data_IF_743518095947
#
_entry.id   IF_743518095947
#
_cell.length_a   1.000
_cell.length_b   1.000
_cell.length_c   1.000
_cell.angle_alpha   90.00
_cell.angle_beta   90.00
_cell.angle_gamma   90.00
#
_symmetry.space_group_name_H-M   'P 1'
#
loop_
_entity.id
_entity.type
_entity.pdbx_description
1 polymer ?
#
# COMPACT_ATOMS: atom_id res chain seq x y z
N UNK A 1 15.99 -22.81 5.87
CA UNK A 1 14.43 -22.83 7.00
C UNK A 1 14.11 -21.44 6.74
N UNK A 2 13.33 -21.47 5.76
CA UNK A 2 12.52 -19.99 5.33
C UNK A 2 10.80 -20.04 6.28
N UNK A 3 10.90 -19.34 7.02
CA UNK A 3 9.85 -19.15 7.91
C UNK A 3 8.32 -18.70 7.03
N UNK A 4 7.56 -19.60 6.64
CA UNK A 4 5.70 -18.23 5.63
C UNK A 4 5.60 -17.11 5.93
N UNK A 5 5.41 -15.84 5.64
CA UNK A 5 4.95 -15.13 5.93
C UNK A 5 3.65 -14.72 5.05
N UNK A 6 2.97 -15.98 4.83
CA UNK A 6 1.48 -15.99 4.49
C UNK A 6 0.64 -16.71 5.73
N UNK A 7 1.07 -17.33 6.60
CA UNK A 7 0.17 -17.84 7.67
C UNK A 7 -1.49 -17.23 8.65
N UNK A 8 -0.53 -15.67 8.48
CA UNK A 8 -1.20 -14.86 9.84
C UNK A 8 -2.39 -14.27 9.45
N UNK A 9 -2.52 -14.51 8.14
CA UNK A 9 -3.80 -13.33 7.04
C UNK A 9 -4.80 -14.72 7.13
N UNK A 10 -4.32 -15.81 6.75
CA UNK A 10 -5.52 -17.16 6.82
C UNK A 10 -5.81 -17.28 7.55
N UNK A 11 -4.95 -17.25 8.58
CA UNK A 11 -5.43 -17.77 10.48
C UNK A 11 -6.29 -17.12 11.08
N UNK A 12 -5.91 -15.46 10.79
CA UNK A 12 -7.06 -14.19 11.29
C UNK A 12 -8.22 -14.67 10.12
N UNK A 13 -8.38 -14.40 9.58
CA UNK A 13 -9.84 -14.74 8.60
C UNK A 13 -10.38 -15.70 9.00
N UNK A 14 -10.06 -16.71 9.23
CA UNK A 14 -10.28 -18.42 9.64
C UNK A 14 -10.74 -17.95 10.96
N UNK A 15 -9.97 -17.17 12.15
CA UNK A 15 -10.22 -16.99 13.16
C UNK A 15 -11.50 -16.15 13.38
N UNK A 16 -11.45 -14.94 12.44
CA UNK A 16 -12.58 -14.05 12.26
C UNK A 16 -14.20 -15.01 12.01
N UNK A 17 -14.25 -16.12 11.12
CA UNK A 17 -15.47 -16.37 10.58
C UNK A 17 -15.35 -16.98 11.44
N UNK A 18 -14.75 -18.25 12.58
CA UNK A 18 -15.34 -18.62 13.71
C UNK A 18 -15.97 -17.88 14.65
N UNK A 19 -15.24 -16.74 14.95
CA UNK A 19 -16.13 -15.69 15.69
C UNK A 19 -17.66 -15.58 15.42
N UNK A 20 -17.81 -15.15 14.01
CA UNK A 20 -18.89 -14.70 13.68
C UNK A 20 -20.27 -16.01 13.52
N UNK A 21 -19.24 -17.29 13.24
CA UNK A 21 -20.31 -18.53 13.83
C UNK A 21 -20.76 -19.23 14.85
N UNK A 22 -19.75 -18.62 15.76
CA UNK A 22 -19.68 -19.04 17.76
C UNK A 22 -20.65 -17.78 17.85
N UNK A 23 -20.70 -16.20 17.30
CA UNK A 23 -22.09 -15.53 17.90
C UNK A 23 -23.29 -15.51 17.10
N UNK A 24 -23.42 -16.60 16.18
CA UNK A 24 -24.55 -16.89 15.70
C UNK A 24 -25.13 -18.43 16.28
N UNK A 25 -24.42 -19.29 16.65
CA UNK A 25 -25.08 -20.46 17.71
C UNK A 25 -24.94 -20.18 19.08
N UNK A 26 -24.19 -18.74 19.64
CA UNK A 26 -24.45 -18.42 20.62
C UNK A 26 -26.03 -17.60 20.87
N UNK A 27 -26.56 -17.02 19.85
CA UNK A 27 -27.84 -15.63 19.81
C UNK A 27 -29.05 -17.66 19.26
N UNK A 28 -28.90 -18.84 18.74
CA UNK A 28 -29.66 -19.42 18.28
C UNK A 28 -29.89 -20.06 19.92
N UNK A 29 -29.23 -20.37 20.54
CA UNK A 29 -29.40 -21.65 21.83
C UNK A 29 -30.19 -20.64 22.62
N UNK A 30 -29.65 -19.25 22.66
CA UNK A 30 -30.47 -18.11 23.61
C UNK A 30 -31.95 -18.28 23.17
N UNK A 31 -31.92 -17.74 21.94
CA UNK A 31 -33.14 -18.08 21.48
C UNK A 31 -34.09 -19.21 21.59
N UNK A 32 -33.79 -20.44 21.83
CA UNK A 32 -34.28 -22.03 22.17
C UNK A 32 -34.47 -21.91 23.27
N UNK A 33 -33.39 -21.25 24.04
CA UNK A 33 -33.50 -21.54 25.72
C UNK A 33 -34.93 -20.64 25.83
N UNK A 34 -35.15 -18.95 25.94
CA UNK A 34 -36.52 -18.21 26.02
C UNK A 34 -37.89 -18.90 25.63
N UNK A 35 -37.30 -19.44 24.36
CA UNK A 35 -38.77 -20.12 23.50
C UNK A 35 -39.29 -21.34 24.32
N UNK A 36 -38.54 -22.41 25.19
CA UNK A 36 -38.19 -22.95 26.02
C UNK A 36 -38.94 -22.42 27.69
N UNK A 37 -38.29 -21.95 28.20
CA UNK A 37 -38.92 -20.91 29.00
C UNK A 37 -40.22 -20.51 29.63
N UNK A 38 -40.42 -19.60 28.05
CA UNK A 38 -41.92 -19.18 27.60
C UNK A 38 -42.64 -20.61 27.84
N UNK A 39 -42.59 -21.59 26.87
CA UNK A 39 -43.66 -22.57 27.22
C UNK A 39 -43.96 -23.29 28.37
N UNK A 40 -42.60 -23.19 29.73
CA UNK A 40 -42.81 -23.41 30.80
C UNK A 40 -43.64 -22.40 31.61
N UNK A 41 -43.55 -21.80 31.43
CA UNK A 41 -44.47 -20.57 32.04
C UNK A 41 -45.90 -20.36 31.59
N UNK A 42 -46.24 -20.59 30.69
CA UNK A 42 -47.13 -20.61 30.02
C UNK A 42 -48.27 -22.03 30.36
N UNK A 43 -47.63 -22.96 30.69
CA UNK A 43 -47.92 -24.29 31.15
C UNK A 43 -47.61 -24.43 32.73
N UNK A 44 -46.95 -23.28 33.27
CA UNK A 44 -47.69 -23.05 34.89
C UNK A 44 -48.21 -22.14 35.31
N UNK A 45 -48.55 -21.10 34.49
CA UNK A 45 -49.77 -20.16 34.44
C UNK A 45 -51.04 -21.17 34.25
N UNK A 46 -51.14 -22.15 33.00
CA UNK A 46 -52.41 -22.40 33.35
C UNK A 46 -52.89 -23.65 34.26
N UNK A 47 -51.62 -24.08 34.96
CA UNK A 47 -51.41 -25.09 36.45
C UNK A 47 -52.08 -23.99 37.65
N UNK A 48 -51.55 -23.29 37.39
CA UNK A 48 -51.66 -21.70 38.71
C UNK A 48 -53.43 -21.27 38.59
N UNK A 49 -53.55 -20.87 37.33
CA UNK A 49 -55.34 -20.81 37.23
C UNK A 49 -55.65 -21.90 37.44
N UNK A 50 -55.87 -23.00 37.43
CA UNK A 50 -56.57 -24.13 37.57
C UNK A 50 -56.68 -24.06 39.36
N UNK A 51 -55.10 -23.78 39.62
CA UNK A 51 -55.26 -23.78 40.74
C UNK A 51 -55.92 -22.84 42.20
N UNK A 52 -55.65 -22.17 41.43
CA UNK A 52 -57.28 -20.32 41.72
C UNK A 52 -58.24 -20.91 41.55
N UNK A 53 -58.78 -21.17 40.57
CA UNK A 53 -60.39 -21.59 40.54
C UNK A 53 -60.72 -22.50 41.81
N UNK A 54 -59.97 -23.79 42.15
CA UNK A 54 -60.04 -24.55 43.18
C UNK A 54 -60.00 -23.98 44.40
N UNK A 55 -58.76 -23.04 44.64
CA UNK A 55 -58.45 -22.32 46.29
C UNK A 55 -60.03 -21.60 46.52
N UNK A 56 -60.43 -21.11 45.06
CA UNK A 56 -61.79 -20.27 45.09
C UNK A 56 -62.69 -20.98 45.49
N UNK A 57 -63.09 -22.60 45.21
CA UNK A 57 -64.23 -23.22 44.93
C UNK A 57 -64.02 -23.71 46.41
N UNK A 58 -63.07 -24.10 46.75
CA UNK A 58 -62.98 -24.93 48.13
C UNK A 58 -63.22 -23.99 49.18
N UNK A 59 -62.85 -23.30 49.44
CA UNK A 59 -63.19 -21.97 50.00
C UNK A 59 -62.88 -22.31 51.78
N UNK A 60 -63.18 -21.65 52.54
CA UNK A 60 -62.77 -21.67 53.90
C UNK A 60 -61.19 -21.07 54.42
N UNK A 61 -60.17 -21.86 55.31
CA UNK A 61 -58.89 -21.65 55.86
C UNK A 61 -58.07 -22.42 54.82
N UNK A 62 -58.47 -23.55 54.12
CA UNK A 62 -57.72 -24.90 53.40
C UNK A 62 -57.51 -24.12 51.73
N UNK A 63 -58.50 -22.98 51.52
CA UNK A 63 -58.75 -22.81 49.69
C UNK A 63 -57.96 -21.42 50.21
N UNK A 64 -57.82 -20.30 50.76
CA UNK A 64 -57.17 -19.56 51.46
C UNK A 64 -55.34 -19.67 50.99
N UNK A 65 -54.94 -20.57 51.66
CA UNK A 65 -53.70 -21.15 51.93
C UNK A 65 -53.16 -21.71 50.33
N UNK A 66 -54.01 -22.21 49.68
CA UNK A 66 -54.05 -22.69 48.61
C UNK A 66 -53.67 -21.40 47.45
N UNK A 67 -54.23 -20.23 47.03
CA UNK A 67 -54.32 -19.00 46.74
C UNK A 67 -53.38 -18.71 46.78
N UNK A 68 -52.66 -18.41 48.02
CA UNK A 68 -51.95 -17.39 48.40
C UNK A 68 -50.32 -18.67 47.54
N UNK A 69 -50.49 -20.00 47.66
CA UNK A 69 -49.15 -20.29 46.61
C UNK A 69 -49.68 -20.11 45.15
N UNK A 70 -50.60 -20.20 44.54
CA UNK A 70 -51.31 -19.90 43.39
C UNK A 70 -50.68 -18.90 42.98
N UNK A 71 -50.53 -17.37 43.54
CA UNK A 71 -50.52 -16.41 43.28
C UNK A 71 -49.16 -16.14 43.32
N UNK A 72 -48.18 -17.13 44.35
CA UNK A 72 -46.67 -16.49 44.12
C UNK A 72 -46.28 -17.23 42.71
N UNK A 73 -46.93 -18.55 42.45
CA UNK A 73 -46.13 -19.48 41.40
C UNK A 73 -47.29 -18.26 39.83
N UNK A 74 -47.49 -17.60 40.11
CA UNK A 74 -47.98 -16.36 39.04
C UNK A 74 -46.51 -15.66 38.55
N UNK A 75 -46.05 -14.93 40.11
CA UNK A 75 -45.33 -14.15 40.43
C UNK A 75 -43.61 -14.72 39.77
N UNK A 76 -43.80 -15.61 40.23
CA UNK A 76 -42.57 -16.14 39.59
C UNK A 76 -42.38 -16.46 38.47
N UNK A 77 -43.59 -17.14 37.96
CA UNK A 77 -43.46 -16.82 36.31
C UNK A 77 -43.57 -15.61 35.17
N UNK A 78 -43.97 -14.76 35.74
CA UNK A 78 -43.65 -13.52 35.75
C UNK A 78 -42.68 -12.77 35.48
N UNK A 79 -41.81 -13.05 36.58
CA UNK A 79 -40.60 -12.99 36.74
C UNK A 79 -39.50 -13.50 35.92
N UNK A 80 -39.44 -15.07 35.87
CA UNK A 80 -38.95 -15.84 35.05
C UNK A 80 -38.78 -15.47 33.26
N UNK A 81 -40.03 -15.25 33.07
CA UNK A 81 -40.41 -14.86 31.46
C UNK A 81 -39.37 -13.28 31.05
N UNK A 82 -39.60 -12.08 31.94
CA UNK A 82 -39.21 -10.81 32.41
C UNK A 82 -37.56 -11.08 32.30
N UNK A 83 -36.95 -12.17 33.04
CA UNK A 83 -35.87 -11.98 33.37
C UNK A 83 -35.13 -12.84 32.42
N UNK A 84 -36.12 -13.93 31.85
CA UNK A 84 -35.49 -14.79 29.93
C UNK A 84 -35.55 -13.86 29.42
N UNK A 85 -36.18 -12.49 28.59
CA UNK A 85 -36.43 -11.60 28.11
C UNK A 85 -35.40 -10.55 28.33
N UNK A 86 -35.10 -10.28 29.31
CA UNK A 86 -33.46 -9.28 29.53
C UNK A 86 -32.86 -10.09 28.95
N UNK A 87 -32.51 -11.75 29.35
CA UNK A 87 -31.00 -11.99 29.08
C UNK A 87 -30.69 -12.17 27.54
N UNK A 88 -32.32 -12.60 26.74
CA UNK A 88 -32.10 -12.11 25.11
C UNK A 88 -31.81 -11.33 24.44
N UNK A 89 -32.31 -10.34 25.17
CA UNK A 89 -32.26 -8.41 24.50
C UNK A 89 -30.44 -8.38 24.89
N UNK A 90 -29.72 -8.76 26.50
CA UNK A 90 -28.41 -8.25 26.48
C UNK A 90 -27.59 -9.07 25.77
N UNK A 91 -28.08 -10.37 25.66
CA UNK A 91 -26.93 -11.52 24.78
C UNK A 91 -27.19 -10.87 23.24
N UNK A 92 -28.36 -10.46 22.71
CA UNK A 92 -28.45 -10.13 21.44
C UNK A 92 -27.86 -8.90 21.11
N UNK A 93 -27.45 -7.75 22.06
CA UNK A 93 -26.81 -6.34 22.19
C UNK A 93 -25.47 -6.98 22.05
N UNK A 94 -25.00 -7.62 23.18
CA UNK A 94 -23.56 -8.23 23.03
C UNK A 94 -22.98 -9.15 21.91
N UNK A 95 -23.88 -9.74 21.58
CA UNK A 95 -23.82 -10.56 19.95
C UNK A 95 -23.37 -9.49 18.76
N UNK A 96 -24.43 -8.08 18.58
CA UNK A 96 -23.99 -7.39 17.62
C UNK A 96 -22.84 -6.48 17.94
N UNK A 97 -22.77 -6.23 19.16
CA UNK A 97 -21.31 -4.98 19.35
C UNK A 97 -19.75 -6.09 19.19
N UNK A 98 -20.09 -7.49 19.81
CA UNK A 98 -18.97 -8.11 18.90
C UNK A 98 -18.55 -9.02 17.19
N UNK A 99 -20.08 -8.90 17.02
CA UNK A 99 -20.33 -8.71 14.96
C UNK A 99 -19.64 -7.42 14.46
N UNK A 100 -19.84 -5.89 15.23
CA UNK A 100 -18.97 -4.99 14.81
C UNK A 100 -17.76 -5.16 14.92
N UNK A 101 -17.13 -5.02 16.04
CA UNK A 101 -15.95 -5.17 16.93
C UNK A 101 -14.84 -5.93 15.73
N UNK A 102 -15.63 -7.52 15.42
CA UNK A 102 -14.65 -8.35 14.62
C UNK A 102 -14.60 -7.78 13.42
N UNK A 103 -15.96 -6.81 12.81
CA UNK A 103 -15.42 -6.71 11.23
C UNK A 103 -14.30 -4.99 11.32
N UNK A 104 -14.18 -4.35 12.62
CA UNK A 104 -13.59 -3.26 12.58
C UNK A 104 -12.35 -4.11 12.45
N UNK A 105 -12.08 -5.09 13.23
CA UNK A 105 -10.95 -5.55 13.77
C UNK A 105 -9.85 -6.57 12.26
N UNK A 106 -11.17 -7.53 11.51
CA UNK A 106 -11.18 -7.52 10.50
C UNK A 106 -10.46 -6.36 9.33
N UNK A 107 -11.47 -5.53 8.82
CA UNK A 107 -10.68 -4.23 8.26
C UNK A 107 -9.38 -3.31 8.87
N UNK A 108 -9.42 -3.25 9.95
CA UNK A 108 -7.74 -2.93 10.16
C UNK A 108 -6.83 -3.82 10.61
N UNK A 109 -6.89 -5.06 10.29
CA UNK A 109 -5.47 -6.17 10.08
C UNK A 109 -5.14 -6.39 8.44
N UNK A 110 -6.48 -5.90 7.89
CA UNK A 110 -5.96 -6.10 5.80
C UNK A 110 -5.58 -4.38 6.18
N UNK A 111 -6.05 -3.68 6.30
CA UNK A 111 -5.31 -2.36 6.63
C UNK A 111 -4.14 -1.82 6.76
N UNK A 112 -3.59 -2.74 7.68
CA UNK A 112 -2.58 -2.65 8.42
C UNK A 112 -1.51 -3.71 7.42
N UNK A 113 -1.95 -4.63 6.80
CA UNK A 113 -0.99 -5.42 5.41
C UNK A 113 -0.87 -4.22 4.62
N UNK A 114 -1.67 -3.68 4.27
CA UNK A 114 -1.88 -3.16 2.81
C UNK A 114 -0.48 -1.96 2.71
N UNK A 115 -0.47 -1.53 4.24
CA UNK A 115 0.23 -0.41 4.75
C UNK A 115 1.58 -0.59 4.66
N UNK A 116 2.09 -2.09 5.54
CA UNK A 116 3.23 -2.88 5.30
C UNK A 116 3.41 -2.96 4.24
N UNK A 117 2.77 -3.83 2.81
CA UNK A 117 2.96 -3.92 1.91
C UNK A 117 3.20 -2.85 1.14
N UNK A 118 2.61 -1.51 1.34
CA UNK A 118 2.95 -0.02 1.12
C UNK A 118 4.47 0.28 0.89
N UNK A 119 4.45 0.25 2.40
CA UNK A 119 6.16 0.71 2.93
C UNK A 119 6.90 -0.23 2.29
N UNK A 120 7.15 -1.55 2.32
CA UNK A 120 7.85 -2.75 1.26
C UNK A 120 8.25 -2.33 -0.38
N UNK A 121 7.15 -1.63 -0.55
CA UNK A 121 7.58 -1.28 -2.03
C UNK A 121 8.10 -0.07 -2.53
N UNK A 122 7.89 0.97 -1.41
CA UNK A 122 8.57 2.15 -1.30
C UNK A 122 9.69 2.05 -1.25
N UNK A 123 10.02 1.38 -0.05
CA UNK A 123 11.87 0.98 0.23
C UNK A 123 12.33 0.07 -1.23
N UNK A 124 11.79 -0.42 -1.62
CA UNK A 124 12.66 -1.39 -2.26
C UNK A 124 12.87 -0.15 -3.43
N UNK A 125 12.12 0.78 -4.44
CA UNK A 125 12.05 1.64 -4.76
C UNK A 125 13.27 2.58 -4.32
N UNK A 126 13.27 3.40 -3.20
CA UNK A 126 14.29 4.28 -2.97
C UNK A 126 15.86 3.53 -2.88
N UNK A 127 15.70 2.28 -2.36
CA UNK A 127 17.02 1.67 -2.57
C UNK A 127 17.45 1.11 -3.47
N UNK A 128 16.99 1.09 -4.94
CA UNK A 128 16.86 1.20 -6.36
C UNK A 128 17.37 2.38 -6.61
N UNK A 129 16.71 3.58 -6.53
CA UNK A 129 17.01 4.73 -6.83
C UNK A 129 18.15 5.12 -6.10
N UNK A 130 18.57 5.31 -4.79
CA UNK A 130 19.81 5.28 -3.88
C UNK A 130 21.06 4.82 -4.79
N UNK A 131 21.03 3.79 -5.51
CA UNK A 131 22.10 2.93 -6.15
C UNK A 131 22.39 3.93 -7.38
N UNK A 132 21.39 4.69 -8.31
CA UNK A 132 21.29 5.11 -9.49
C UNK A 132 21.93 6.92 -9.01
N UNK A 133 22.05 7.06 -8.26
CA UNK A 133 22.39 8.29 -7.55
C UNK A 133 24.08 8.10 -7.36
N UNK A 134 24.46 7.20 -6.52
CA UNK A 134 25.71 7.22 -6.90
C UNK A 134 26.56 6.23 -7.51
N UNK A 135 25.45 5.73 -8.71
CA UNK A 135 26.26 5.06 -10.11
C UNK A 135 27.03 6.43 -10.64
N UNK A 136 26.08 7.26 -11.20
CA UNK A 136 26.20 8.89 -11.96
C UNK A 136 27.50 9.30 -11.76
N UNK A 137 26.91 9.49 -10.46
CA UNK A 137 28.76 10.23 -10.14
C UNK A 137 30.02 9.63 -9.76
N UNK A 138 29.63 8.24 -9.70
CA UNK A 138 30.80 7.49 -10.29
C UNK A 138 31.52 7.46 -11.37
N UNK A 139 30.72 7.50 -12.32
CA UNK A 139 30.73 7.06 -13.71
C UNK A 139 31.26 8.21 -14.65
N UNK A 140 30.52 9.71 -14.04
CA UNK A 140 30.91 10.97 -14.15
C UNK A 140 32.39 11.11 -14.06
N UNK A 141 33.34 10.72 -13.59
CA UNK A 141 34.82 10.39 -12.97
C UNK A 141 35.39 9.75 -14.09
N UNK A 142 34.63 8.37 -14.99
CA UNK A 142 35.57 7.75 -15.80
C UNK A 142 36.40 8.61 -16.20
N UNK A 143 37.42 8.23 -17.21
CA UNK A 143 39.05 8.80 -17.54
C UNK A 143 37.62 9.17 -18.84
N UNK A 144 37.39 7.86 -19.64
CA UNK A 144 36.99 8.01 -21.12
C UNK A 144 35.51 9.29 -21.57
N UNK A 145 34.92 9.47 -20.39
CA UNK A 145 33.68 10.63 -20.38
C UNK A 145 34.69 11.80 -20.18
N UNK A 146 35.99 12.10 -19.39
CA UNK A 146 36.43 13.20 -19.15
C UNK A 146 36.99 13.58 -20.15
N UNK A 147 38.04 12.54 -20.46
CA UNK A 147 38.72 12.81 -22.35
C UNK A 147 38.20 13.01 -23.58
N UNK A 148 36.86 12.59 -23.51
CA UNK A 148 35.90 12.81 -25.05
C UNK A 148 35.24 14.50 -24.76
N UNK A 149 35.22 14.95 -23.39
CA UNK A 149 34.64 16.12 -22.84
C UNK A 149 36.06 17.34 -22.98
N UNK A 150 37.05 16.99 -22.67
CA UNK A 150 38.61 17.57 -22.31
C UNK A 150 39.14 17.62 -23.64
N UNK A 151 39.38 17.04 -24.54
CA UNK A 151 39.80 16.59 -25.98
C UNK A 151 38.71 15.95 -26.70
N UNK A 152 37.70 16.85 -27.61
CA UNK A 152 36.60 16.64 -28.12
C UNK A 152 37.37 16.08 -29.66
N UNK A 153 37.16 14.66 -30.01
CA UNK A 153 37.34 14.25 -31.20
C UNK A 153 36.94 12.86 -31.53
N UNK A 154 36.68 12.62 -33.02
CA UNK A 154 35.73 11.40 -33.09
C UNK A 154 36.05 9.83 -32.52
N UNK A 155 37.76 9.71 -32.54
CA UNK A 155 38.11 8.95 -31.51
C UNK A 155 37.92 8.81 -30.06
N UNK A 156 37.88 9.79 -29.38
CA UNK A 156 37.31 9.73 -27.39
C UNK A 156 36.32 10.22 -27.13
N UNK A 157 35.12 10.39 -28.64
CA UNK A 157 33.74 9.63 -28.88
C UNK A 157 33.31 8.79 -28.55
N UNK A 158 34.25 7.74 -29.62
CA UNK A 158 33.72 6.49 -30.30
C UNK A 158 34.52 5.37 -28.61
N UNK A 159 35.62 5.83 -28.20
CA UNK A 159 36.49 5.48 -26.82
C UNK A 159 34.88 5.65 -25.71
N UNK A 160 35.03 6.73 -25.67
CA UNK A 160 33.48 6.79 -24.40
C UNK A 160 32.30 5.92 -24.78
N UNK A 161 31.96 5.97 -25.71
CA UNK A 161 31.00 4.95 -26.49
C UNK A 161 30.86 3.76 -25.84
N UNK A 162 31.96 3.11 -26.14
CA UNK A 162 32.14 1.67 -26.18
C UNK A 162 32.73 1.49 -24.44
N UNK A 163 33.00 2.58 -23.69
CA UNK A 163 32.96 2.06 -22.23
C UNK A 163 31.78 2.16 -21.51
N UNK A 164 30.83 3.40 -21.94
CA UNK A 164 29.44 3.12 -21.86
C UNK A 164 28.29 2.19 -21.80
N UNK A 165 28.91 1.51 -23.26
CA UNK A 165 28.58 0.45 -23.78
C UNK A 165 28.92 -1.12 -23.07
N UNK A 166 30.44 -0.86 -22.57
CA UNK A 166 30.85 -1.75 -21.38
C UNK A 166 29.69 -1.97 -19.99
N UNK A 167 29.75 -0.78 -19.51
CA UNK A 167 29.23 -0.48 -18.29
C UNK A 167 27.52 -0.89 -18.57
N UNK A 168 26.93 -0.75 -19.53
CA UNK A 168 25.58 -1.19 -19.96
C UNK A 168 25.53 -2.69 -19.93
N UNK A 169 26.35 -2.97 -20.22
CA UNK A 169 26.45 -4.90 -20.26
C UNK A 169 26.53 -5.35 -19.16
N UNK A 170 27.17 -4.75 -17.81
CA UNK A 170 27.25 -5.42 -16.85
C UNK A 170 26.19 -4.56 -15.60
N UNK A 171 25.23 -3.72 -16.25
CA UNK A 171 24.03 -3.18 -15.31
C UNK A 171 23.08 -2.97 -16.34
N UNK A 172 22.23 -3.96 -16.38
CA UNK A 172 21.33 -3.97 -17.38
C UNK A 172 19.67 -3.45 -17.21
N UNK A 173 19.85 -2.55 -15.83
CA UNK A 173 18.80 -2.18 -15.74
C UNK A 173 18.40 -0.54 -16.15
N UNK A 174 19.15 0.12 -17.15
CA UNK A 174 19.44 0.69 -17.75
C UNK A 174 19.03 0.84 -19.01
N UNK A 175 18.04 1.83 -19.80
CA UNK A 175 18.14 1.80 -21.32
C UNK A 175 19.32 2.58 -22.09
N UNK A 176 20.12 3.35 -21.44
CA UNK A 176 21.24 3.89 -21.95
C UNK A 176 22.21 4.76 -21.04
N UNK A 177 23.54 4.71 -21.65
CA UNK A 177 24.11 6.63 -20.50
C UNK A 177 24.22 7.40 -21.74
N UNK A 178 24.25 8.24 -21.60
CA UNK A 178 24.29 9.84 -22.47
C UNK A 178 25.93 10.89 -21.87
N UNK A 179 26.54 11.12 -22.78
CA UNK A 179 27.24 11.99 -22.28
C UNK A 179 27.47 13.53 -23.36
N UNK A 180 27.30 14.26 -22.56
CA UNK A 180 26.67 16.06 -23.09
C UNK A 180 27.97 16.79 -22.86
N UNK A 181 28.33 17.39 -24.18
CA UNK A 181 28.83 18.59 -23.81
C UNK A 181 27.61 19.40 -23.06
N UNK A 182 28.93 20.60 -22.88
CA UNK A 182 28.26 21.76 -21.92
C UNK A 182 27.10 23.08 -22.73
N UNK A 183 27.38 22.42 -23.85
CA UNK A 183 25.79 23.13 -24.65
C UNK A 183 25.12 22.30 -24.95
N UNK A 184 24.93 20.84 -24.35
CA UNK A 184 23.74 19.80 -24.15
C UNK A 184 23.75 19.04 -25.59
N UNK A 185 25.01 19.17 -26.12
CA UNK A 185 25.05 18.02 -27.70
C UNK A 185 25.33 16.92 -27.21
N UNK A 186 24.74 15.92 -27.51
CA UNK A 186 24.93 14.42 -26.86
C UNK A 186 26.42 14.48 -27.90
N UNK A 187 27.43 14.05 -26.95
CA UNK A 187 28.65 13.24 -27.92
C UNK A 187 28.70 11.76 -27.87
N UNK A 188 28.36 11.34 -26.71
CA UNK A 188 28.38 9.75 -26.81
C UNK A 188 27.54 9.11 -26.17
N UNK A 189 26.82 8.14 -26.83
CA UNK A 189 26.12 7.08 -25.92
C UNK A 189 26.55 5.75 -25.51
N UNK A 190 25.74 5.07 -24.99
CA UNK A 190 26.79 3.33 -24.54
C UNK A 190 25.53 2.49 -25.61
N UNK A 191 24.44 2.89 -25.95
CA UNK A 191 23.56 1.86 -26.94
C UNK A 191 23.52 2.71 -28.46
N UNK A 192 24.83 3.12 -29.14
CA UNK A 192 24.24 4.27 -29.79
C UNK A 192 23.30 2.45 -31.42
N UNK A 193 23.68 1.69 -31.28
CA UNK A 193 23.35 0.94 -32.32
C UNK A 193 21.60 0.67 -32.05
N UNK A 194 21.03 0.74 -30.47
CA UNK A 194 19.51 0.99 -30.25
C UNK A 194 19.07 2.35 -29.66
N UNK A 195 19.95 3.25 -29.67
CA UNK A 195 19.24 4.73 -29.82
C UNK A 195 19.69 5.73 -30.67
N UNK A 196 19.67 6.88 -30.90
CA UNK A 196 20.20 7.16 -32.17
C UNK A 196 20.04 8.93 -31.41
N UNK A 197 20.87 9.20 -30.22
CA UNK A 197 20.69 9.82 -28.98
C UNK A 197 21.70 10.51 -29.47
N UNK A 198 22.76 10.76 -30.39
CA UNK A 198 24.53 11.39 -31.14
C UNK A 198 24.20 12.39 -31.77
N UNK A 199 24.76 14.03 -31.26
CA UNK A 199 23.95 15.29 -32.07
C UNK A 199 22.42 15.57 -31.42
N UNK A 200 22.15 15.11 -30.61
CA UNK A 200 20.76 15.74 -30.25
C UNK A 200 21.23 16.51 -29.21
N UNK A 201 20.47 17.58 -28.88
CA UNK A 201 20.81 18.79 -27.87
C UNK A 201 19.63 18.30 -26.85
N UNK A 202 19.61 18.67 -25.73
CA UNK A 202 19.82 17.96 -24.12
C UNK A 202 19.47 19.21 -23.18
N UNK A 203 20.32 20.26 -23.30
CA UNK A 203 20.50 21.74 -22.96
C UNK A 203 19.20 22.02 -21.92
N UNK A 204 18.07 21.96 -22.72
CA UNK A 204 16.60 22.46 -22.07
C UNK A 204 16.17 21.60 -21.63
N UNK A 205 16.80 20.27 -20.75
CA UNK A 205 16.15 18.99 -20.07
C UNK A 205 16.61 19.52 -18.69
N UNK A 206 15.28 18.92 -18.04
CA UNK A 206 15.87 19.32 -16.78
C UNK A 206 16.71 18.78 -15.83
N UNK A 207 17.17 17.48 -16.05
CA UNK A 207 18.32 16.37 -16.17
C UNK A 207 19.32 17.23 -16.15
N UNK A 208 19.93 17.62 -17.37
CA UNK A 208 20.87 18.46 -17.88
C UNK A 208 21.25 20.07 -17.06
N UNK A 209 20.00 20.48 -16.88
CA UNK A 209 20.14 21.64 -16.18
C UNK A 209 20.77 21.61 -14.32
N UNK A 210 19.65 20.56 -14.29
CA UNK A 210 19.93 20.37 -12.51
C UNK A 210 21.32 20.16 -12.53
N UNK A 211 22.41 18.71 -13.48
CA UNK A 211 23.84 18.69 -12.78
C UNK A 211 24.57 19.98 -13.35
N UNK A 212 24.21 21.08 -13.84
CA UNK A 212 25.04 21.75 -14.33
C UNK A 212 25.14 22.94 -12.90
N UNK A 213 23.89 23.10 -12.11
CA UNK A 213 23.95 23.75 -11.15
C UNK A 213 24.74 23.36 -9.81
N UNK A 214 25.18 22.07 -10.10
CA UNK A 214 25.56 21.24 -8.88
C UNK A 214 27.22 22.02 -8.74
N UNK A 215 27.22 22.26 -7.21
CA UNK A 215 28.70 23.01 -6.83
C UNK A 215 29.74 21.71 -6.79
N UNK A 216 29.42 20.35 -6.82
CA UNK A 216 30.19 19.58 -6.73
C UNK A 216 30.52 18.27 -7.69
N UNK A 217 30.79 17.68 -7.57
CA UNK A 217 30.88 16.17 -8.33
C UNK A 217 30.27 14.81 -7.27
N UNK A 218 30.34 15.91 -6.16
CA UNK A 218 29.14 14.78 -4.82
C UNK A 218 27.77 15.12 -5.16
N UNK A 219 27.02 15.89 -5.78
CA UNK A 219 25.98 16.17 -6.01
C UNK A 219 25.57 15.68 -7.27
N UNK A 220 24.24 15.49 -7.38
CA UNK A 220 23.46 14.72 -8.74
C UNK A 220 22.26 15.91 -9.22
N UNK A 221 22.30 16.16 -10.70
CA UNK A 221 20.92 16.49 -11.04
C UNK A 221 20.17 15.20 -11.13
N UNK A 222 18.86 15.49 -11.37
CA UNK A 222 17.60 14.52 -11.34
C UNK A 222 16.28 14.98 -12.01
N UNK A 223 16.10 13.98 -12.62
CA UNK A 223 14.32 14.37 -13.52
C UNK A 223 13.82 13.09 -13.14
N UNK A 224 12.48 13.17 -12.45
CA UNK A 224 11.50 12.32 -12.52
C UNK A 224 10.82 11.62 -13.10
N UNK A 225 10.21 10.58 -13.11
CA UNK A 225 9.34 9.83 -14.84
C UNK A 225 8.92 10.41 -15.69
N UNK A 226 9.50 10.09 -17.04
CA UNK A 226 8.74 10.97 -18.05
C UNK A 226 9.10 10.18 -18.75
N UNK A 227 7.75 10.10 -20.28
CA UNK A 227 8.52 9.89 -21.78
C UNK A 227 9.61 10.39 -22.40
N UNK A 228 10.75 9.39 -22.96
CA UNK A 228 12.17 10.02 -22.83
C UNK A 228 12.80 10.10 -24.13
N UNK A 229 13.17 10.92 -25.13
CA UNK A 229 13.08 11.29 -26.41
C UNK A 229 14.61 10.13 -26.66
N UNK A 230 15.24 10.32 -25.74
CA UNK A 230 16.73 9.86 -25.51
C UNK A 230 16.55 8.58 -25.94
N UNK A 231 15.43 7.63 -25.49
CA UNK A 231 15.04 6.16 -25.61
C UNK A 231 13.68 5.79 -26.39
N UNK A 232 13.35 6.48 -27.46
CA UNK A 232 12.26 6.56 -28.03
C UNK A 232 10.96 6.83 -27.35
N UNK A 233 10.61 7.54 -26.54
CA UNK A 233 9.42 8.07 -25.74
C UNK A 233 8.87 7.18 -24.62
N UNK A 234 9.80 6.16 -24.70
CA UNK A 234 9.98 5.05 -23.41
C UNK A 234 10.06 6.07 -21.78
N UNK A 235 9.29 5.21 -20.88
CA UNK A 235 9.52 6.09 -19.42
C UNK A 235 10.82 5.83 -18.65
N UNK A 236 11.14 7.02 -18.44
CA UNK A 236 12.73 6.74 -17.93
C UNK A 236 12.51 8.10 -16.92
N UNK A 237 13.29 7.70 -16.37
CA UNK A 237 14.14 8.65 -14.95
C UNK A 237 15.48 8.52 -15.68
N UNK A 238 15.87 9.71 -14.98
CA UNK A 238 17.38 10.33 -15.40
C UNK A 238 17.82 10.93 -14.28
N UNK A 239 18.97 10.51 -13.57
CA UNK A 239 19.72 10.76 -12.58
C UNK A 239 21.49 11.35 -13.99
N UNK A 240 21.83 12.73 -12.97
CA UNK A 240 23.00 12.97 -14.13
C UNK A 240 23.75 13.77 -13.27
N UNK A 241 24.88 13.68 -13.63
CA UNK A 241 26.14 14.24 -12.83
C UNK A 241 27.00 15.52 -13.92
N UNK A 242 27.70 16.43 -13.28
CA UNK A 242 28.37 17.39 -14.43
C UNK A 242 29.68 16.46 -14.03
N UNK A 243 30.19 16.14 -15.38
CA UNK A 243 31.68 15.89 -15.44
C UNK A 243 32.61 16.71 -15.43
N UNK A 244 33.89 16.64 -14.87
CA UNK A 244 34.45 17.93 -14.23
C UNK A 244 35.93 17.49 -14.62
N UNK A 245 36.26 18.61 -14.60
CA UNK A 245 38.06 18.19 -15.35
C UNK A 245 39.43 17.62 -14.60
N UNK A 246 39.48 16.53 -14.87
CA UNK A 246 40.72 15.08 -14.21
C UNK A 246 39.76 14.62 -13.49
N UNK A 247 38.39 14.59 -13.61
CA UNK A 247 37.32 13.67 -12.91
C UNK A 247 37.46 14.39 -11.06
N UNK A 248 38.08 14.90 -10.89
CA UNK A 248 38.25 15.93 -9.42
C UNK A 248 36.66 16.06 -9.40
N UNK A 249 36.15 16.31 -8.26
CA UNK A 249 35.12 16.49 -7.45
C UNK A 249 34.72 17.87 -8.02
N UNK A 250 35.47 18.79 -7.41
CA UNK A 250 36.00 20.28 -7.51
C UNK A 250 36.82 20.50 -8.69
N UNK A 251 36.30 19.63 -9.76
CA UNK A 251 36.93 20.23 -11.31
C UNK A 251 36.29 21.20 -11.66
N UNK A 252 36.62 22.19 -12.66
CA UNK A 252 35.53 23.14 -13.40
C UNK A 252 34.76 22.02 -14.08
N UNK A 253 33.54 21.96 -14.38
CA UNK A 253 32.44 21.43 -15.21
C UNK A 253 32.93 21.37 -16.80
N UNK A 254 33.04 20.23 -17.59
CA UNK A 254 33.48 19.89 -19.18
C UNK A 254 32.11 19.49 -19.44
N UNK A 255 30.77 18.97 -19.22
CA UNK A 255 29.88 18.20 -19.71
C UNK A 255 28.76 18.02 -18.60
N UNK A 256 27.80 17.05 -19.04
CA UNK A 256 26.95 16.41 -18.18
C UNK A 256 26.86 14.58 -19.01
N UNK A 257 27.41 14.02 -17.51
CA UNK A 257 26.62 12.62 -17.88
C UNK A 257 25.31 12.33 -17.29
N UNK A 258 24.65 11.42 -18.37
CA UNK A 258 22.81 11.51 -18.02
C UNK A 258 22.84 9.36 -17.85
N UNK A 259 22.34 9.09 -16.80
CA UNK A 259 22.04 7.75 -17.04
C UNK A 259 20.11 7.88 -16.99
N UNK A 260 20.10 7.25 -18.24
CA UNK A 260 18.62 6.61 -18.73
C UNK A 260 18.03 5.66 -18.11
N UNK A 261 17.37 5.58 -16.86
CA UNK A 261 17.15 4.70 -15.91
C UNK A 261 15.71 4.10 -16.54
N UNK A 262 15.37 2.65 -16.65
CA UNK A 262 14.36 1.96 -16.90
C UNK A 262 13.52 1.92 -16.16
N UNK A 263 12.22 2.95 -15.70
CA UNK A 263 11.97 2.81 -14.93
C UNK A 263 10.44 2.05 -14.73
N UNK A 264 9.86 1.68 -15.94
CA UNK A 264 8.62 1.02 -15.89
C UNK A 264 9.39 -1.09 -15.71
N UNK A 265 10.41 -1.33 -16.23
CA UNK A 265 11.23 -2.70 -15.39
C UNK A 265 10.97 -2.81 -14.01
N UNK A 266 11.59 -1.46 -13.35
CA UNK A 266 12.09 -1.73 -12.20
C UNK A 266 10.26 -1.67 -11.09
N UNK A 267 9.86 -0.66 -11.35
CA UNK A 267 8.33 -0.34 -10.88
C UNK A 267 7.27 -1.99 -11.39
N UNK A 268 7.79 -1.93 -12.45
CA UNK A 268 6.55 -3.16 -12.71
C UNK A 268 7.09 -4.62 -12.38
N UNK A 269 8.19 -4.49 -12.06
CA UNK A 269 8.89 -5.56 -11.20
C UNK A 269 8.44 -5.85 -9.32
N UNK A 270 8.31 -4.22 -8.87
CA UNK A 270 7.73 -4.07 -7.25
C UNK A 270 6.84 -4.28 -7.15
N UNK A 271 5.74 -4.40 -8.50
CA UNK A 271 4.05 -4.45 -8.35
C UNK A 271 3.76 -5.68 -8.48
N UNK A 272 4.47 -6.69 -9.88
CA UNK A 272 4.32 -7.62 -9.43
C UNK A 272 4.74 -8.72 -8.60
N UNK A 273 5.97 -8.55 -8.12
CA UNK A 273 6.34 -9.31 -6.67
C UNK A 273 5.64 -8.88 -5.54
N UNK A 274 5.09 -7.47 -5.76
CA UNK A 274 4.09 -7.83 -4.01
C UNK A 274 3.20 -8.95 -3.39
N UNK A 275 3.50 -9.20 -2.93
CA UNK A 275 2.66 -10.87 -2.42
C UNK A 275 1.31 -10.56 -2.00
N UNK A 276 0.74 -11.05 -3.23
CA UNK A 276 -1.09 -10.69 -2.77
C UNK A 276 -1.06 -11.62 -3.98
N UNK A 277 -2.34 -12.75 -2.94
CA UNK A 277 -3.15 -14.07 -4.16
C UNK A 277 -3.72 -13.45 -5.44
N UNK A 278 -4.12 -14.42 -5.91
CA UNK A 278 -4.79 -13.98 -7.68
C UNK A 278 -6.08 -13.19 -7.42
N UNK A 279 -6.76 -13.87 -6.08
CA UNK A 279 -8.04 -12.77 -5.84
C UNK A 279 -7.67 -11.64 -5.20
N UNK A 280 -6.92 -11.14 -4.47
CA UNK A 280 -6.59 -10.22 -3.77
C UNK A 280 -5.75 -9.06 -5.04
N UNK A 281 -5.42 -9.35 -6.07
CA UNK A 281 -4.73 -8.62 -6.67
C UNK A 281 -5.83 -8.35 -7.75
N UNK A 282 -6.94 -9.10 -7.84
CA UNK A 282 -7.65 -8.66 -8.95
C UNK A 282 -8.71 -7.47 -8.37
N UNK A 283 -8.48 -7.51 -7.32
CA UNK A 283 -9.52 -6.46 -6.42
C UNK A 283 -8.28 -5.30 -5.55
N UNK A 284 -7.39 -5.28 -6.03
CA UNK A 284 -6.40 -4.30 -5.37
C UNK A 284 -5.54 -3.76 -6.84
N UNK A 285 -5.36 -2.03 -6.48
CA UNK A 285 -4.65 -1.75 -7.24
C UNK A 285 -3.37 -0.89 -6.76
N UNK A 286 -2.14 -0.80 -7.28
CA UNK A 286 -1.02 -0.60 -6.53
C UNK A 286 -0.76 0.69 -7.48
N UNK A 287 -0.56 1.66 -6.88
CA UNK A 287 0.15 2.94 -7.39
C UNK A 287 1.56 3.35 -6.48
N UNK A 288 2.56 3.88 -7.25
CA UNK A 288 3.65 4.90 -6.76
C UNK A 288 3.02 6.19 -7.34
N UNK A 289 3.06 7.43 -6.14
CA UNK A 289 2.90 8.58 -6.50
C UNK A 289 4.08 9.69 -6.06
N UNK A 290 4.12 10.78 -6.93
CA UNK A 290 4.85 12.05 -6.29
C UNK A 290 3.56 12.47 -4.78
N UNK A 291 3.92 13.74 -4.37
CA UNK A 291 3.70 14.20 -3.08
C UNK A 291 2.12 14.65 -3.21
N UNK A 292 1.86 15.45 -4.82
CA UNK A 292 1.01 15.74 -5.26
C UNK A 292 -0.25 14.76 -5.77
N UNK A 293 0.37 13.29 -5.64
CA UNK A 293 -0.09 12.08 -6.14
C UNK A 293 -0.45 12.33 -7.50
N UNK A 294 0.62 12.39 -8.38
CA UNK A 294 0.75 11.82 -9.84
C UNK A 294 1.40 10.53 -10.07
N UNK A 295 0.63 9.94 -10.69
CA UNK A 295 0.74 8.18 -10.99
C UNK A 295 2.16 7.99 -11.35
N UNK A 296 3.33 7.79 -10.47
CA UNK A 296 4.25 7.40 -11.38
C UNK A 296 4.71 6.01 -11.82
N UNK A 297 3.59 4.75 -11.06
CA UNK A 297 3.47 3.61 -11.91
C UNK A 297 2.31 3.10 -10.97
N UNK A 298 1.71 2.02 -11.61
CA UNK A 298 0.32 1.81 -11.37
C UNK A 298 0.15 0.25 -12.12
N UNK A 299 -0.83 -0.55 -11.41
CA UNK A 299 -1.32 -1.82 -11.78
C UNK A 299 -1.75 -1.98 -12.61
N UNK A 300 -2.84 -0.90 -12.69
CA UNK A 300 -3.66 -1.04 -13.79
C UNK A 300 -3.40 -0.29 -15.02
N UNK A 301 -1.98 0.18 -15.47
CA UNK A 301 -1.50 0.50 -16.18
C UNK A 301 -2.43 1.85 -17.40
N UNK A 302 -3.28 2.88 -16.25
CA UNK A 302 -3.93 3.80 -16.44
C UNK A 302 -2.66 4.94 -16.39
N UNK A 303 -1.59 5.16 -16.91
CA UNK A 303 -0.46 5.98 -16.83
C UNK A 303 -0.40 7.21 -16.96
N UNK A 304 0.35 7.65 -16.71
CA UNK A 304 0.61 9.62 -16.85
C UNK A 304 -0.76 10.38 -16.98
N UNK A 305 -1.69 10.29 -16.73
CA UNK A 305 -2.74 11.27 -16.57
C UNK A 305 -3.61 11.38 -15.08
N UNK A 306 -3.66 10.27 -14.60
CA UNK A 306 -4.02 10.18 -13.20
C UNK A 306 -3.32 10.70 -12.15
N UNK A 307 -4.06 11.69 -11.37
CA UNK A 307 -3.31 12.06 -9.98
C UNK A 307 -4.75 11.05 -8.93
N UNK A 308 -3.92 10.48 -8.19
CA UNK A 308 -4.73 9.84 -7.39
C UNK A 308 -5.89 10.76 -6.10
N UNK A 309 -6.62 10.37 -6.45
CA UNK A 309 -7.48 11.19 -5.54
C UNK A 309 -8.72 10.59 -4.81
N UNK A 310 -8.64 10.80 -3.54
CA UNK A 310 -9.37 10.02 -2.40
C UNK A 310 -10.22 11.03 -0.82
N UNK A 311 -11.13 10.86 -0.72
CA UNK A 311 -11.68 11.18 0.47
C UNK A 311 -10.27 11.33 1.46
N UNK A 312 -9.46 12.29 2.14
CA UNK A 312 -8.71 12.45 3.29
C UNK A 312 -7.46 12.04 2.55
N UNK A 313 -6.60 11.92 1.42
CA UNK A 313 -5.08 11.10 1.10
C UNK A 313 -4.57 12.59 1.66
N UNK A 314 -4.81 13.80 2.13
CA UNK A 314 -3.58 14.51 2.52
C UNK A 314 -3.66 14.71 3.96
N UNK A 315 -4.52 13.70 4.50
CA UNK A 315 -3.85 13.72 5.81
C UNK A 315 -3.59 12.00 6.22
N UNK A 316 -3.99 11.44 5.32
CA UNK A 316 -2.84 10.31 4.88
C UNK A 316 -1.64 10.10 4.44
N UNK A 317 -1.80 11.16 3.32
CA UNK A 317 0.22 11.56 2.64
C UNK A 317 0.89 12.38 4.16
N UNK A 318 0.36 12.68 5.16
CA UNK A 318 1.03 13.16 5.74
C UNK A 318 1.57 12.51 7.44
N UNK A 319 1.16 11.12 7.26
CA UNK A 319 1.26 9.91 8.25
C UNK A 319 2.95 9.32 7.50
N UNK A 320 3.45 8.66 8.05
CA UNK A 320 4.24 7.78 7.77
C UNK A 320 4.23 6.51 6.94
N UNK A 321 3.29 5.38 7.55
CA UNK A 321 2.54 4.15 7.12
C UNK A 321 1.55 4.32 7.70
N UNK A 322 0.29 4.40 7.14
CA UNK A 322 -0.90 4.41 7.96
C UNK A 322 -2.12 3.47 6.57
N UNK A 323 -3.30 3.37 6.97
CA UNK A 323 -4.42 3.35 6.04
C UNK A 323 -5.29 3.78 6.69
N UNK A 324 -6.37 4.05 5.49
CA UNK A 324 -7.94 4.02 5.89
C UNK A 324 -8.84 3.65 4.80
N UNK A 325 -10.22 3.62 5.62
CA UNK A 325 -11.15 3.18 4.47
C UNK A 325 -11.95 4.67 3.74
N UNK A 326 -12.08 5.00 2.26
CA UNK A 326 -12.96 6.07 1.67
C UNK A 326 -13.31 5.51 0.28
N UNK A 327 -14.52 6.08 -0.18
CA UNK A 327 -14.99 5.79 -1.37
C UNK A 327 -14.28 5.95 -2.06
N UNK A 328 -14.04 5.13 -3.17
CA UNK A 328 -13.20 5.94 -4.66
C UNK A 328 -13.80 5.29 -5.54
N UNK A 329 -14.34 6.04 -6.85
CA UNK A 329 -15.20 5.78 -7.74
C UNK A 329 -16.55 5.17 -7.78
N UNK A 330 -17.25 5.39 -6.37
CA UNK A 330 -18.46 4.94 -5.74
C UNK A 330 -18.30 3.81 -4.94
N UNK A 331 -16.89 3.08 -4.74
CA UNK A 331 -16.84 2.02 -4.17
C UNK A 331 -16.23 2.12 -2.87
N UNK A 332 -16.51 1.11 -1.79
CA UNK A 332 -15.58 1.33 -0.48
C UNK A 332 -14.46 0.70 -0.68
N UNK A 333 -13.56 1.51 -0.78
CA UNK A 333 -12.20 0.94 -0.80
C UNK A 333 -11.33 1.05 0.67
N UNK A 334 -10.02 -0.23 0.85
CA UNK A 334 -9.61 -0.42 1.51
C UNK A 334 -8.13 0.30 1.15
N UNK A 335 -7.42 1.56 1.83
CA UNK A 335 -6.17 2.08 0.90
C UNK A 335 -5.53 1.96 2.74
N UNK A 336 -4.48 1.16 2.04
CA UNK A 336 -2.83 1.11 2.56
C UNK A 336 -1.92 2.27 1.98
N UNK A 337 -1.17 2.89 3.16
CA UNK A 337 -0.19 3.91 2.52
C UNK A 337 1.15 3.82 3.20
N UNK A 338 2.08 4.31 2.32
CA UNK A 338 3.62 4.51 2.98
C UNK A 338 4.25 6.11 2.38
N UNK A 339 4.67 6.55 3.16
CA UNK A 339 5.87 7.61 2.65
C UNK A 339 7.04 6.62 2.57
N UNK A 340 7.71 7.47 1.08
CA UNK A 340 9.29 7.26 1.09
C UNK A 340 9.83 7.49 2.59
N UNK A 341 10.51 5.99 3.59
CA UNK A 341 11.15 5.93 4.87
C UNK A 341 12.46 7.04 4.04
N UNK A 342 13.03 6.81 3.13
CA UNK A 342 14.86 7.11 2.49
C UNK A 342 15.28 5.53 2.99
N UNK A 343 16.66 6.11 2.33
CA UNK A 343 17.84 4.70 2.43
C UNK A 343 19.05 5.95 2.41
N UNK A 344 19.90 5.45 3.30
CA UNK A 344 20.99 6.03 3.20
C UNK A 344 21.08 7.44 3.65
N UNK A 345 21.55 8.04 2.46
CA UNK A 345 21.86 9.52 2.24
C UNK A 345 20.56 10.05 1.25
N UNK A 346 19.69 9.11 0.60
CA UNK A 346 18.63 9.42 -0.25
C UNK A 346 17.11 8.96 0.22
N UNK A 347 16.51 9.71 -0.31
CA UNK A 347 14.47 9.35 -0.34
C UNK A 347 14.12 10.60 -1.70
N UNK A 348 13.68 9.66 -1.98
CA UNK A 348 12.45 9.59 -3.59
C UNK A 348 11.61 11.75 -3.18
N UNK A 349 11.33 11.10 -1.86
CA UNK A 349 10.11 11.86 -1.32
C UNK A 349 8.85 11.37 -2.06
N UNK A 350 8.72 10.08 -2.16
CA UNK A 350 7.42 9.55 -3.08
C UNK A 350 6.30 8.44 -2.37
N UNK A 351 5.50 8.29 -2.74
CA UNK A 351 4.24 7.52 -1.93
C UNK A 351 3.84 6.29 -2.62
N UNK A 352 3.62 5.18 -1.56
CA UNK A 352 3.49 3.78 -2.25
C UNK A 352 2.08 3.64 -1.77
N UNK A 353 0.69 3.93 -2.66
CA UNK A 353 -0.55 3.73 -2.03
C UNK A 353 -1.23 1.94 -3.20
N UNK A 354 -1.82 1.25 -2.00
CA UNK A 354 -2.53 -0.08 -2.40
C UNK A 354 -3.79 0.19 -2.10
N UNK A 355 -4.76 0.15 -2.84
CA UNK A 355 -6.01 0.41 -2.87
C UNK A 355 -6.89 -1.03 -2.87
N UNK A 356 -8.10 -1.73 -2.23
CA UNK A 356 -8.21 -3.05 -2.10
C UNK A 356 -10.03 -2.52 -2.09
N UNK A 357 -10.85 -2.91 -3.11
CA UNK A 357 -11.87 -2.38 -2.79
C UNK A 357 -12.84 -3.90 -1.92
N UNK A 358 -13.53 -3.29 -1.31
CA UNK A 358 -14.12 -4.36 -0.34
C UNK A 358 -15.02 -5.13 -0.58
#
# INVERSE_FOLDING_TARGET
MEQEPDNLAGDFTTTSRKISELADAVAGRVNAAVEEIDHINATTRLLTLNAQIEAARAGGSSGAAFGVVASAMKDLSDQASQVSSAIARDTSQAIAELQRTNHRLRTAVRGTRLADLALTNIDLIDRNLYERSCDVRWWATDSSCVDALAQPSQETSDYASRRLGTILNAYTVYHDIVLCALDGLVVANGRPQNFGSINTNQASQPWFKAALATATGDEFGFQTVHPSALVRDQRALVYSCAVREGGDVKGRPLGVLGIVFNWDSLANGVIANTPLDSRERNATRICITDADGHVLADSSNELLRDQIAFPGRESLYRQGTAHIQAFVDGRETLIGHAFSPGYETYSSGWHSVIMEAL
#
